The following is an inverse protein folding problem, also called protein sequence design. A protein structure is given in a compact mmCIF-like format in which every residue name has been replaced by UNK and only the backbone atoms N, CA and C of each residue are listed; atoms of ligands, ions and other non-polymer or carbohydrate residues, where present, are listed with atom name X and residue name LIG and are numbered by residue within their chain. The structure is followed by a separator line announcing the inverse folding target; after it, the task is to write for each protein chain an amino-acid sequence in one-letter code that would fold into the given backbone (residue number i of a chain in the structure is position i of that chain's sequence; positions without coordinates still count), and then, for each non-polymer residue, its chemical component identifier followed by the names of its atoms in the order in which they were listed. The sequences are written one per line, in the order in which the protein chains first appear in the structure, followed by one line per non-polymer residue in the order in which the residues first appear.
data_IF_736593372614
#
_entry.id   IF_736593372614
#
_cell.length_a   1.000
_cell.length_b   1.000
_cell.length_c   1.000
_cell.angle_alpha   90.00
_cell.angle_beta   90.00
_cell.angle_gamma   90.00
#
_symmetry.space_group_name_H-M   'P 1'
#
loop_
_entity.id
_entity.type
_entity.pdbx_description
1 polymer ?
#
# COMPACT_ATOMS: atom_id res chain seq x y z
N UNK A 1 9.99 -8.91 20.49
CA UNK A 1 9.19 -7.72 21.05
C UNK A 1 7.88 -8.52 19.14
N UNK A 2 6.70 -8.78 19.81
CA UNK A 2 5.64 -9.56 18.59
C UNK A 2 5.08 -8.81 17.99
N UNK A 3 5.41 -8.06 17.17
CA UNK A 3 4.85 -7.04 16.12
C UNK A 3 2.97 -7.29 16.16
N UNK A 4 1.97 -6.50 17.09
CA UNK A 4 1.19 -7.69 16.89
C UNK A 4 0.12 -6.95 15.46
N UNK A 5 -0.09 -7.84 14.32
CA UNK A 5 -0.66 -7.46 13.29
C UNK A 5 -1.86 -7.39 13.30
N UNK A 6 -2.66 -7.47 14.49
CA UNK A 6 -4.52 -7.57 14.77
C UNK A 6 -4.71 -6.57 13.95
N UNK A 7 -4.21 -5.21 14.48
CA UNK A 7 -4.61 -3.99 14.08
C UNK A 7 -4.94 -3.96 12.28
N UNK A 8 -4.02 -4.56 11.53
CA UNK A 8 -4.29 -4.78 10.10
C UNK A 8 -5.43 -5.55 9.56
N UNK A 9 -5.53 -6.64 10.47
CA UNK A 9 -6.77 -7.57 10.20
C UNK A 9 -7.92 -7.16 10.23
N UNK A 10 -8.23 -5.95 11.66
CA UNK A 10 -9.47 -5.29 11.60
C UNK A 10 -9.50 -4.09 10.72
N UNK A 11 -8.42 -3.64 10.45
CA UNK A 11 -8.82 -2.84 9.00
C UNK A 11 -9.10 -3.44 8.11
N UNK A 12 -8.45 -4.79 7.11
CA UNK A 12 -8.85 -4.99 5.97
C UNK A 12 -10.31 -5.66 6.33
N UNK A 13 -10.60 -6.08 7.62
CA UNK A 13 -12.05 -6.54 7.66
C UNK A 13 -13.24 -5.61 7.28
N UNK A 14 -13.33 -4.57 7.90
CA UNK A 14 -13.90 -3.66 8.30
C UNK A 14 -14.11 -2.91 6.80
N UNK A 15 -13.13 -2.57 5.41
CA UNK A 15 -12.80 -2.55 4.28
C UNK A 15 -13.83 -3.38 3.81
N UNK A 16 -13.51 -4.89 3.64
CA UNK A 16 -14.10 -5.92 3.07
C UNK A 16 -15.95 -5.71 3.50
N UNK A 17 -16.00 -5.82 4.69
CA UNK A 17 -17.17 -5.63 4.78
C UNK A 17 -18.10 -4.33 4.08
N UNK A 18 -17.26 -3.26 4.39
CA UNK A 18 -17.75 -1.83 3.93
C UNK A 18 -17.54 -1.97 2.49
N UNK A 19 -17.17 -2.83 1.45
CA UNK A 19 -17.39 -2.73 0.22
C UNK A 19 -18.38 -3.84 -0.22
N UNK A 20 -18.59 -4.96 0.92
CA UNK A 20 -19.96 -5.54 0.90
C UNK A 20 -21.22 -5.41 0.74
N UNK A 21 -21.07 -4.45 2.01
CA UNK A 21 -22.54 -3.84 2.29
C UNK A 21 -22.72 -2.36 1.14
N UNK A 22 -21.42 -2.28 0.65
CA UNK A 22 -21.69 -0.71 -0.74
C UNK A 22 -22.35 -1.38 -1.30
N UNK A 23 -21.46 -2.59 -2.17
CA UNK A 23 -22.11 -3.50 -3.13
C UNK A 23 -23.25 -4.16 -3.05
N UNK A 24 -23.58 -4.83 -2.13
CA UNK A 24 -24.55 -5.39 -2.12
C UNK A 24 -26.16 -4.39 -1.63
N UNK A 25 -26.26 -3.85 -1.03
CA UNK A 25 -27.53 -3.07 -0.67
C UNK A 25 -27.17 -1.92 -2.00
N UNK A 26 -26.39 -1.22 -2.68
CA UNK A 26 -26.81 -0.80 -3.72
C UNK A 26 -27.46 -1.36 -4.48
N UNK A 27 -26.95 -3.08 -4.82
CA UNK A 27 -27.84 -3.54 -5.74
C UNK A 27 -29.82 -4.00 -5.60
N UNK A 28 -30.42 -3.90 -4.51
CA UNK A 28 -31.73 -3.68 -3.89
C UNK A 28 -32.65 -3.10 -4.79
N UNK A 29 -33.08 -3.38 -5.05
CA UNK A 29 -34.60 -2.87 -6.48
C UNK A 29 -34.78 -1.91 -5.62
N UNK A 30 -35.53 -1.76 -4.64
CA UNK A 30 -36.07 -0.63 -3.45
C UNK A 30 -35.04 0.32 -3.58
N UNK A 31 -33.67 0.61 -3.67
CA UNK A 31 -32.86 1.54 -3.67
C UNK A 31 -32.86 2.11 -5.00
N UNK A 32 -32.95 1.08 -5.87
CA UNK A 32 -32.40 1.36 -7.72
C UNK A 32 -34.10 2.43 -7.42
N UNK A 33 -35.44 2.18 -7.24
CA UNK A 33 -36.27 2.82 -7.45
C UNK A 33 -36.33 4.21 -7.06
N UNK A 34 -36.02 3.94 -5.54
CA UNK A 34 -36.12 5.26 -5.20
C UNK A 34 -34.95 6.56 -5.84
N UNK A 35 -35.40 7.65 -6.18
CA UNK A 35 -34.92 8.66 -6.45
C UNK A 35 -34.66 9.60 -5.59
N UNK A 36 -34.04 10.91 -4.80
CA UNK A 36 -33.97 12.28 -4.49
C UNK A 36 -33.81 12.91 -5.09
N UNK A 37 -35.10 13.96 -5.01
CA UNK A 37 -34.67 15.04 -5.92
C UNK A 37 -34.60 15.57 -7.29
N UNK A 38 -33.95 16.90 -7.80
CA UNK A 38 -33.93 17.03 -9.09
C UNK A 38 -32.79 17.80 -8.99
N UNK A 39 -31.24 17.07 -9.84
CA UNK A 39 -31.31 15.66 -10.41
C UNK A 39 -31.58 14.61 -10.05
N UNK A 40 -32.18 13.86 -10.54
CA UNK A 40 -32.81 12.28 -10.06
C UNK A 40 -31.31 11.51 -9.45
N UNK A 41 -30.86 11.45 -8.35
CA UNK A 41 -30.04 11.11 -7.69
C UNK A 41 -30.73 9.34 -7.28
N UNK A 42 -30.07 8.03 -7.47
CA UNK A 42 -30.57 7.47 -6.85
C UNK A 42 -30.10 6.71 -5.40
N UNK A 43 -31.02 6.81 -4.50
CA UNK A 43 -30.73 6.17 -3.07
C UNK A 43 -29.78 5.09 -3.31
N UNK A 44 -29.84 4.28 -4.37
CA UNK A 44 -28.34 3.03 -4.97
C UNK A 44 -27.06 3.54 -4.95
N UNK A 45 -27.04 4.86 -5.34
CA UNK A 45 -25.92 5.60 -5.68
C UNK A 45 -25.31 6.32 -4.65
N UNK A 46 -25.80 6.61 -3.76
CA UNK A 46 -25.92 7.18 -2.29
C UNK A 46 -25.16 6.47 -1.15
N UNK A 47 -25.75 5.21 -1.29
CA UNK A 47 -25.59 4.02 -0.13
C UNK A 47 -24.10 3.25 -1.27
N UNK A 48 -23.52 3.47 -2.63
CA UNK A 48 -22.18 2.81 -3.07
C UNK A 48 -21.58 4.12 -2.73
N UNK A 49 -21.64 5.11 -2.84
CA UNK A 49 -21.09 5.99 -2.32
C UNK A 49 -20.33 6.23 -0.67
N UNK A 50 -21.52 6.33 -0.14
CA UNK A 50 -20.61 6.04 1.15
C UNK A 50 -19.72 4.78 1.69
N UNK A 51 -20.41 3.28 1.08
CA UNK A 51 -19.53 2.33 1.30
C UNK A 51 -18.26 2.36 0.75
N UNK A 52 -18.37 2.48 -0.82
CA UNK A 52 -16.82 2.64 -1.68
C UNK A 52 -15.94 3.68 -1.15
N UNK A 53 -16.28 4.84 -0.40
CA UNK A 53 -15.94 5.89 -0.35
C UNK A 53 -15.80 5.95 1.25
N UNK A 54 -16.02 5.28 2.18
CA UNK A 54 -15.64 4.86 3.21
C UNK A 54 -14.71 3.84 3.31
N UNK A 55 -14.64 3.09 2.59
CA UNK A 55 -13.36 1.78 2.37
C UNK A 55 -12.38 2.50 1.42
N UNK A 56 -12.41 3.30 1.05
CA UNK A 56 -11.14 4.19 0.28
C UNK A 56 -10.57 5.39 1.68
N UNK A 57 -11.36 6.06 2.50
CA UNK A 57 -10.78 6.48 3.28
C UNK A 57 -10.16 5.35 4.43
N UNK A 58 -10.67 4.55 4.74
CA UNK A 58 -10.07 3.89 5.81
C UNK A 58 -8.98 3.07 5.79
N UNK A 59 -9.01 2.61 3.54
CA UNK A 59 -7.34 2.09 3.01
C UNK A 59 -6.55 3.09 3.60
N UNK A 60 -6.56 4.76 3.19
CA UNK A 60 -6.36 5.78 3.53
C UNK A 60 -5.37 5.86 4.12
N UNK A 61 -6.26 5.82 6.04
CA UNK A 61 -5.96 6.02 7.46
C UNK A 61 -4.95 4.58 7.43
N UNK A 62 -5.48 3.49 7.16
CA UNK A 62 -4.36 2.19 7.19
C UNK A 62 -2.87 2.52 6.83
N UNK A 63 -2.84 2.97 5.27
CA UNK A 63 -1.69 3.18 4.55
C UNK A 63 -0.55 4.52 5.54
N UNK A 64 -1.71 5.30 6.38
CA UNK A 64 -1.22 6.47 7.05
C UNK A 64 -0.36 5.58 8.44
N UNK A 65 -0.92 4.80 8.80
CA UNK A 65 -0.72 4.07 10.29
C UNK A 65 0.28 3.17 9.97
N UNK A 66 0.49 2.24 8.70
CA UNK A 66 1.42 1.62 8.14
C UNK A 66 2.71 2.43 8.27
N UNK A 67 2.71 3.53 7.46
CA UNK A 67 4.10 4.09 7.26
C UNK A 67 4.50 4.85 8.44
N UNK A 68 3.62 4.87 9.61
CA UNK A 68 4.45 5.47 10.51
C UNK A 68 4.42 4.42 11.60
N UNK A 69 4.27 3.32 11.68
CA UNK A 69 5.19 2.01 12.60
C UNK A 69 6.09 1.59 11.41
N UNK A 70 5.97 1.80 10.22
CA UNK A 70 7.23 1.22 9.12
C UNK A 70 8.58 2.42 9.86
N UNK A 71 8.23 3.54 9.82
CA UNK A 71 9.27 4.53 10.51
C UNK A 71 9.67 4.34 11.40
N UNK A 72 9.20 3.66 12.07
CA UNK A 72 9.81 3.67 13.67
C UNK A 72 10.78 2.36 13.31
N UNK A 73 10.65 1.78 12.31
CA UNK A 73 11.47 0.48 12.57
C UNK A 73 13.13 0.95 11.60
N UNK A 74 14.23 0.23 12.15
CA UNK A 74 15.30 0.20 11.34
C UNK A 74 15.92 -0.54 10.47
N UNK A 75 16.14 -0.34 9.25
CA UNK A 75 16.71 -0.99 8.05
C UNK A 75 15.94 -0.98 7.49
N UNK A 76 15.24 -2.17 6.24
CA UNK A 76 14.17 -2.93 5.71
C UNK A 76 12.90 -2.47 5.57
N UNK A 77 12.59 -2.44 6.62
CA UNK A 77 10.94 -1.65 7.38
C UNK A 77 11.29 0.17 6.86
N UNK A 78 11.90 0.51 7.10
CA UNK A 78 11.97 2.10 7.19
C UNK A 78 11.59 2.17 5.33
N UNK A 79 12.37 1.71 4.74
CA UNK A 79 12.16 1.62 3.31
C UNK A 79 10.62 1.11 2.53
N UNK A 80 10.03 0.52 3.48
CA UNK A 80 8.89 0.33 2.95
C UNK A 80 7.51 1.70 3.21
N UNK A 81 8.10 2.23 4.25
CA UNK A 81 7.32 3.59 5.00
C UNK A 81 7.01 4.51 3.80
N UNK A 82 7.86 4.48 2.86
CA UNK A 82 8.42 5.58 2.07
C UNK A 82 7.43 4.80 0.22
N UNK A 83 7.39 3.67 0.15
CA UNK A 83 6.60 3.34 -0.77
C UNK A 83 5.15 3.23 -0.50
N UNK A 84 4.98 2.97 0.93
CA UNK A 84 3.17 2.45 1.21
C UNK A 84 2.11 4.17 1.08
N UNK A 85 3.25 5.14 1.23
CA UNK A 85 2.45 6.31 1.11
C UNK A 85 1.55 6.39 -0.32
N UNK A 86 2.77 7.00 -1.06
CA UNK A 86 2.46 7.07 -2.34
C UNK A 86 1.72 6.11 -3.13
N UNK A 87 1.85 4.51 -3.19
CA UNK A 87 1.21 3.54 -3.52
C UNK A 87 0.20 4.02 -2.69
N UNK A 88 -0.84 3.91 -1.91
CA UNK A 88 -2.05 4.09 -1.12
C UNK A 88 -2.78 5.07 -1.79
N UNK A 89 -1.92 6.19 -1.83
CA UNK A 89 -2.52 8.04 -2.01
C UNK A 89 -2.89 7.49 -3.89
N UNK A 90 -2.07 6.60 -4.33
CA UNK A 90 -2.47 6.42 -5.83
C UNK A 90 -3.67 5.38 -6.29
N UNK A 91 -3.39 4.73 -5.69
CA UNK A 91 -4.71 3.61 -5.30
C UNK A 91 -6.35 4.22 -4.88
N UNK A 92 -6.22 5.25 -3.82
CA UNK A 92 -7.39 6.12 -3.17
C UNK A 92 -7.76 7.15 -4.25
N UNK A 93 -6.79 7.89 -4.97
CA UNK A 93 -7.18 9.11 -6.01
C UNK A 93 -7.27 8.11 -7.17
N UNK A 94 -7.09 7.45 -7.59
CA UNK A 94 -7.93 6.52 -8.68
C UNK A 94 -9.50 5.64 -8.19
N UNK A 95 -9.37 5.30 -7.61
CA UNK A 95 -10.52 4.52 -6.75
C UNK A 95 -11.52 5.80 -6.58
N UNK A 96 -11.12 7.14 -5.94
CA UNK A 96 -12.03 8.47 -6.01
C UNK A 96 -12.61 8.93 -7.22
N UNK A 97 -11.95 8.54 -8.28
CA UNK A 97 -12.23 9.03 -9.22
C UNK A 97 -13.78 8.11 -10.03
N UNK A 98 -13.64 7.11 -9.66
CA UNK A 98 -15.07 5.99 -9.89
C UNK A 98 -15.95 6.25 -9.16
N UNK A 99 -15.69 6.45 -7.72
CA UNK A 99 -16.52 6.39 -6.65
C UNK A 99 -17.43 7.90 -6.67
N UNK A 100 -16.70 9.17 -6.57
CA UNK A 100 -17.24 10.56 -7.15
C UNK A 100 -17.51 10.63 -8.43
N UNK A 101 -17.67 9.91 -9.01
CA UNK A 101 -17.98 9.62 -10.37
C UNK A 101 -19.38 9.26 -10.82
N UNK A 102 -19.43 8.31 -10.03
CA UNK A 102 -20.85 7.44 -9.12
C UNK A 102 -22.07 8.42 -8.73
N UNK A 103 -21.77 9.37 -8.00
CA UNK A 103 -22.43 11.08 -7.83
C UNK A 103 -22.67 11.72 -8.37
N UNK A 104 -21.74 12.41 -8.86
CA UNK A 104 -21.46 13.85 -9.57
C UNK A 104 -22.61 13.15 -10.99
N UNK A 105 -22.45 12.13 -11.95
CA UNK A 105 -22.61 12.06 -13.05
C UNK A 105 -24.14 12.56 -13.53
N UNK A 106 -25.24 12.39 -12.33
CA UNK A 106 -26.01 13.30 -12.58
C UNK A 106 -25.91 14.60 -12.68
N UNK A 107 -25.18 15.25 -12.27
CA UNK A 107 -25.16 16.99 -11.93
C UNK A 107 -24.19 17.18 -13.16
N UNK A 108 -23.05 16.57 -13.90
CA UNK A 108 -22.02 16.64 -14.68
C UNK A 108 -22.31 16.57 -16.21
N UNK A 109 -23.03 18.28 -16.74
CA UNK A 109 -22.69 18.53 -18.10
C UNK A 109 -21.60 18.07 -18.42
N UNK A 110 -21.26 17.95 -20.24
CA UNK A 110 -20.72 17.39 -21.09
C UNK A 110 -19.49 18.69 -20.57
N UNK A 111 -19.31 19.89 -20.04
CA UNK A 111 -18.32 20.81 -19.81
C UNK A 111 -17.55 20.27 -18.31
N UNK A 112 -18.73 20.78 -17.32
CA UNK A 112 -17.80 20.36 -16.23
C UNK A 112 -17.02 18.97 -15.83
N UNK A 113 -17.79 17.92 -16.85
CA UNK A 113 -17.25 17.00 -16.84
C UNK A 113 -15.80 16.50 -17.53
N UNK A 114 -15.56 17.47 -18.57
CA UNK A 114 -14.10 17.34 -19.01
C UNK A 114 -13.26 18.24 -18.12
N UNK A 115 -13.31 18.67 -17.44
CA UNK A 115 -12.49 20.15 -16.15
C UNK A 115 -12.18 18.61 -15.16
N UNK A 116 -13.33 17.69 -14.37
CA UNK A 116 -13.56 16.94 -13.62
C UNK A 116 -12.40 15.40 -13.96
N UNK A 117 -12.40 15.20 -15.06
CA UNK A 117 -11.27 14.06 -15.84
C UNK A 117 -10.38 14.59 -15.86
N UNK A 118 -10.29 15.92 -16.48
CA UNK A 118 -8.14 16.85 -16.30
C UNK A 118 -7.92 16.88 -14.95
N UNK A 119 -8.87 17.19 -13.89
CA UNK A 119 -8.27 17.55 -12.37
C UNK A 119 -7.64 15.45 -11.87
N UNK A 120 -8.25 14.60 -12.16
CA UNK A 120 -8.25 13.49 -11.71
C UNK A 120 -7.08 12.64 -12.78
N UNK A 121 -6.87 13.08 -14.18
CA UNK A 121 -5.82 12.58 -14.90
C UNK A 121 -4.64 13.44 -14.13
N UNK A 122 -4.33 14.95 -13.86
CA UNK A 122 -3.64 15.20 -13.17
C UNK A 122 -3.10 14.82 -11.93
N UNK A 123 -4.23 14.36 -11.16
CA UNK A 123 -4.25 14.04 -9.62
C UNK A 123 -3.51 12.57 -9.82
N UNK A 124 -4.05 11.70 -10.39
CA UNK A 124 -3.42 9.94 -10.85
C UNK A 124 -1.77 10.39 -11.40
N UNK A 125 -1.71 11.25 -12.56
CA UNK A 125 -0.43 11.58 -12.86
C UNK A 125 0.76 11.79 -11.67
N UNK A 126 0.54 12.94 -11.25
CA UNK A 126 1.20 13.23 -10.08
C UNK A 126 1.59 12.40 -8.89
N UNK A 127 0.43 11.63 -8.59
CA UNK A 127 1.27 10.29 -7.58
C UNK A 127 1.67 9.24 -7.85
N UNK A 128 1.47 9.12 -9.43
CA UNK A 128 2.10 8.16 -10.10
C UNK A 128 3.51 8.69 -10.15
N UNK A 129 3.64 9.64 -10.50
CA UNK A 129 5.29 10.67 -10.24
C UNK A 129 6.01 10.35 -9.39
N UNK A 130 5.00 11.00 -7.93
CA UNK A 130 5.70 10.62 -6.86
C UNK A 130 6.14 9.21 -6.40
N UNK A 131 5.25 8.35 -6.38
CA UNK A 131 5.47 7.14 -6.21
C UNK A 131 7.21 6.18 -7.29
N UNK A 132 7.34 6.93 -8.21
CA UNK A 132 8.46 6.65 -8.91
C UNK A 132 9.50 7.59 -9.12
N UNK A 133 9.41 8.57 -8.42
CA UNK A 133 10.44 9.12 -7.81
C UNK A 133 10.83 8.30 -6.26
N UNK A 134 9.76 8.02 -5.52
CA UNK A 134 9.69 7.65 -4.43
C UNK A 134 10.79 6.07 -4.82
N UNK A 135 10.43 5.49 -6.01
CA UNK A 135 10.82 4.23 -5.95
C UNK A 135 12.56 4.63 -6.34
N UNK A 136 13.05 5.51 -6.99
CA UNK A 136 14.34 6.21 -7.69
C UNK A 136 14.87 6.23 -6.73
N UNK A 137 14.68 7.10 -5.48
CA UNK A 137 15.96 7.59 -4.52
C UNK A 137 16.38 6.65 -3.84
N UNK A 138 15.27 5.82 -3.19
CA UNK A 138 15.31 4.13 -2.35
C UNK A 138 15.40 2.68 -3.63
N UNK A 139 16.25 2.54 -4.25
CA UNK A 139 16.13 1.98 -5.09
C UNK A 139 17.32 0.69 -4.89
N UNK A 140 18.52 1.58 -4.33
CA UNK A 140 19.34 0.39 -3.19
C UNK A 140 19.20 -0.55 -2.64
N UNK A 141 18.62 -0.25 -1.22
CA UNK A 141 17.96 -1.08 -0.68
C UNK A 141 16.91 -2.33 -1.85
N UNK A 142 16.67 -1.97 -2.65
CA UNK A 142 15.81 -2.99 -3.77
C UNK A 142 16.97 -4.00 -4.51
N UNK A 143 18.11 -3.39 -5.20
CA UNK A 143 18.70 -3.87 -5.95
C UNK A 143 19.54 -5.19 -4.93
N UNK A 144 19.62 -4.75 -3.27
CA UNK A 144 20.60 -5.72 -2.56
C UNK A 144 19.30 -7.21 -2.07
N UNK A 145 17.72 -6.39 -2.45
CA UNK A 145 17.20 -7.48 -2.39
C UNK A 145 17.12 -8.34 -3.58
N UNK A 146 17.20 -8.10 -4.63
CA UNK A 146 17.09 -9.07 -5.74
C UNK A 146 19.02 -9.82 -5.83
N UNK A 147 19.60 -9.21 -5.40
CA UNK A 147 20.76 -9.91 -4.90
C UNK A 147 20.77 -10.85 -4.10
N UNK A 148 20.61 -10.65 -2.79
CA UNK A 148 20.15 -11.88 -1.92
C UNK A 148 19.34 -12.76 -1.72
N UNK A 149 18.41 -12.36 -2.83
CA UNK A 149 17.66 -13.70 -4.00
C UNK A 149 18.15 -14.27 -4.47
N UNK A 150 19.85 -13.81 -5.22
CA UNK A 150 20.19 -15.06 -5.97
C UNK A 150 21.36 -15.64 -5.01
N UNK A 151 21.52 -15.19 -4.21
CA UNK A 151 23.29 -15.86 -3.31
C UNK A 151 22.73 -16.79 -2.38
N UNK A 152 21.37 -17.11 -2.46
CA UNK A 152 21.07 -18.85 -0.91
C UNK A 152 22.11 -19.79 -1.84
N UNK A 153 23.26 -20.05 -2.37
CA UNK A 153 24.30 -20.81 -2.80
C UNK A 153 25.30 -20.74 -2.55
N UNK A 154 26.41 -19.91 -1.98
CA UNK A 154 27.10 -19.84 -1.55
C UNK A 154 27.90 -18.62 -0.35
N UNK A 155 27.54 -19.53 1.01
CA UNK A 155 27.50 -19.19 2.13
C UNK A 155 29.06 -19.71 1.93
N UNK A 156 30.14 -19.19 1.63
CA UNK A 156 31.47 -19.97 1.75
C UNK A 156 31.76 -20.17 3.17
N UNK A 157 31.75 -21.34 4.18
CA UNK A 157 32.04 -21.34 5.31
C UNK A 157 33.53 -21.67 5.66
N UNK A 158 33.74 -20.19 5.51
CA UNK A 158 35.30 -20.28 5.80
C UNK A 158 35.83 -21.80 7.08
N UNK A 159 36.78 -22.48 6.91
CA UNK A 159 37.51 -23.33 7.72
C UNK A 159 38.69 -22.75 8.51
N UNK A 160 38.43 -22.69 9.91
CA UNK A 160 39.90 -22.38 10.02
C UNK A 160 40.76 -23.54 9.90
N UNK A 161 41.97 -22.64 9.51
CA UNK A 161 43.05 -23.60 9.28
C UNK A 161 44.23 -24.34 9.89
N UNK A 162 43.71 -23.86 11.22
CA UNK A 162 44.77 -24.71 12.34
C UNK A 162 43.82 -25.63 13.28
N UNK A 163 42.47 -25.33 13.22
CA UNK A 163 41.52 -26.24 14.17
C UNK A 163 40.03 -27.08 12.99
N UNK A 164 40.15 -26.27 11.87
CA UNK A 164 39.15 -26.90 10.82
C UNK A 164 37.37 -26.43 11.37
N UNK A 165 37.57 -25.63 12.56
CA UNK A 165 36.40 -24.87 13.07
C UNK A 165 36.01 -24.18 12.28
N UNK A 166 34.42 -24.25 12.20
CA UNK A 166 33.56 -23.74 11.13
C UNK A 166 33.83 -21.78 11.41
N UNK A 167 34.31 -20.70 10.70
CA UNK A 167 34.35 -19.08 11.24
C UNK A 167 33.18 -18.75 11.07
N UNK A 168 32.57 -17.62 11.63
CA UNK A 168 31.21 -17.29 11.61
C UNK A 168 32.26 -15.76 10.33
N UNK A 169 30.90 -15.57 9.77
CA UNK A 169 31.28 -14.53 8.14
C UNK A 169 31.97 -13.17 8.52
N UNK A 170 33.23 -12.97 8.73
CA UNK A 170 33.85 -11.61 9.18
C UNK A 170 34.75 -11.68 10.60
N UNK A 171 34.25 -12.97 11.12
CA UNK A 171 35.32 -13.17 12.27
C UNK A 171 36.89 -13.26 11.85
N UNK A 172 37.35 -11.75 12.30
CA UNK A 172 38.47 -11.56 12.63
C UNK A 172 39.75 -12.91 13.42
N UNK A 173 39.53 -13.56 14.07
CA UNK A 173 39.48 -14.74 14.97
C UNK A 173 38.86 -16.12 15.15
N UNK A 174 39.38 -17.13 15.39
CA UNK A 174 38.99 -17.97 15.94
C UNK A 174 38.23 -18.48 17.16
N UNK A 175 36.93 -18.75 17.18
CA UNK A 175 36.74 -18.89 18.77
C UNK A 175 36.61 -19.98 19.64
N UNK A 176 37.22 -21.39 18.43
CA UNK A 176 37.56 -22.10 19.44
C UNK A 176 39.46 -22.20 19.66
N UNK A 177 39.96 -21.59 18.71
CA UNK A 177 41.81 -21.83 19.14
C UNK A 177 42.48 -20.68 18.99
N UNK A 178 41.29 -19.50 19.09
CA UNK A 178 42.26 -18.30 18.93
C UNK A 178 42.95 -17.36 17.82
N UNK A 179 43.05 -18.89 16.76
CA UNK A 179 44.41 -17.97 15.75
C UNK A 179 43.33 -17.35 14.95
N UNK A 180 44.50 -16.18 14.29
CA UNK A 180 43.71 -14.98 13.21
C UNK A 180 43.32 -15.51 12.35
N UNK A 181 41.90 -15.51 11.71
CA UNK A 181 41.53 -15.91 10.38
C UNK A 181 42.41 -14.88 9.09
N UNK A 182 43.22 -15.42 8.54
CA UNK A 182 43.95 -14.69 6.93
C UNK A 182 43.15 -14.73 6.01
#
# INVERSE_FOLDING_TARGET
MKRDWAWISRYILVIVISLVLGGAIGEFALFKQTTLGTPKLSASQLVQFMGYGGALLLLWLMGQKAASQFRSGRGKSAFLSFIVVPLVTLIVVAGAYSVLLTVLRPFLDAGPRNIYNWIFVLGITISALWLAVALFHHSEPLVDLFRAGGDEGNIEVKKCSSCGAQLDPGANFCHVCGTASA
#
